data_IF_429422072460
#
_entry.id   IF_429422072460
#
_cell.length_a   1.000
_cell.length_b   1.000
_cell.length_c   1.000
_cell.angle_alpha   90.00
_cell.angle_beta   90.00
_cell.angle_gamma   90.00
#
_symmetry.space_group_name_H-M   'P 1'
#
loop_
_entity.id
_entity.type
_entity.pdbx_description
1 polymer ?
#
# COMPACT_ATOMS: atom_id res chain seq x y z
N UNK A 1 -3.47 0.16 23.54
CA UNK A 1 -4.35 1.53 24.01
C UNK A 1 -5.59 1.26 23.64
N UNK A 2 -6.47 2.06 24.33
CA UNK A 2 -8.05 1.87 23.62
C UNK A 2 -8.28 2.99 23.25
N UNK A 3 -8.18 3.53 22.34
CA UNK A 3 -9.65 4.34 21.74
C UNK A 3 -10.47 4.75 22.29
N UNK A 4 -10.65 5.68 23.02
CA UNK A 4 -11.71 6.05 23.85
C UNK A 4 -12.38 7.82 22.94
N UNK A 5 -12.53 7.42 21.58
CA UNK A 5 -12.92 8.56 20.83
C UNK A 5 -13.90 8.34 19.82
N UNK A 6 -15.18 8.81 19.86
CA UNK A 6 -15.81 8.17 18.60
C UNK A 6 -15.05 8.47 17.26
N UNK A 7 -15.19 6.72 16.46
CA UNK A 7 -15.00 7.15 14.62
C UNK A 7 -15.68 7.13 14.49
N UNK A 8 -15.86 7.79 13.44
CA UNK A 8 -16.84 8.31 12.25
C UNK A 8 -17.04 7.29 11.47
N UNK A 9 -18.72 6.94 10.98
CA UNK A 9 -18.91 5.80 10.15
C UNK A 9 -18.91 6.50 8.92
N UNK A 10 -18.39 5.52 7.93
CA UNK A 10 -18.41 5.67 6.19
C UNK A 10 -19.21 4.59 6.09
N UNK A 11 -20.10 4.95 4.84
CA UNK A 11 -21.23 4.70 4.41
C UNK A 11 -21.62 4.83 2.96
N UNK A 12 -20.47 4.86 2.41
CA UNK A 12 -20.64 5.13 1.14
C UNK A 12 -19.35 5.19 0.50
N UNK A 13 -18.67 5.15 -0.88
CA UNK A 13 -17.76 4.88 -2.06
C UNK A 13 -18.07 6.84 -1.91
N UNK A 14 -18.67 7.62 -2.19
CA UNK A 14 -18.55 8.87 -2.09
C UNK A 14 -17.86 9.87 -0.86
N UNK A 15 -18.52 9.32 0.31
CA UNK A 15 -18.27 9.42 1.46
C UNK A 15 -16.70 9.02 1.53
N UNK A 16 -16.23 8.17 1.24
CA UNK A 16 -14.59 7.57 1.82
C UNK A 16 -14.09 8.49 0.94
N UNK A 17 -14.31 8.55 -0.31
CA UNK A 17 -13.56 9.63 -1.29
C UNK A 17 -13.61 11.33 -0.41
N UNK A 18 -14.48 11.77 -0.15
CA UNK A 18 -14.34 13.30 0.38
C UNK A 18 -13.64 13.22 1.84
N UNK A 19 -13.73 12.15 2.51
CA UNK A 19 -12.77 11.78 3.59
C UNK A 19 -11.48 11.79 3.63
N UNK A 20 -11.33 11.63 2.65
CA UNK A 20 -9.45 10.60 2.26
C UNK A 20 -8.99 12.19 1.71
N UNK A 21 -10.00 12.97 0.83
CA UNK A 21 -9.43 13.84 -0.27
C UNK A 21 -8.79 15.08 1.32
N UNK A 22 -9.81 15.25 2.13
CA UNK A 22 -9.85 15.84 3.57
C UNK A 22 -8.40 16.05 4.11
N UNK A 23 -8.29 14.42 4.35
CA UNK A 23 -6.92 14.51 5.29
C UNK A 23 -5.84 13.94 4.56
N UNK A 24 -5.85 14.10 3.04
CA UNK A 24 -4.80 14.23 2.16
C UNK A 24 -4.75 15.85 1.86
N UNK A 25 -5.18 16.76 2.37
CA UNK A 25 -4.85 18.48 2.31
C UNK A 25 -4.37 18.42 3.74
N UNK A 26 -4.75 17.81 4.59
CA UNK A 26 -4.09 18.03 5.65
C UNK A 26 -2.56 17.52 5.94
N UNK A 27 -2.52 15.88 5.27
CA UNK A 27 -1.24 15.33 6.12
C UNK A 27 -0.18 16.22 4.37
N UNK A 28 -0.63 16.37 3.35
CA UNK A 28 0.62 16.77 2.43
C UNK A 28 1.09 18.35 3.39
N UNK A 29 0.42 19.20 4.20
CA UNK A 29 1.05 20.39 4.81
C UNK A 29 2.45 20.22 5.52
N UNK A 30 2.77 19.13 6.04
CA UNK A 30 3.75 18.72 6.88
C UNK A 30 4.94 17.76 5.95
N UNK A 31 4.34 17.28 4.86
CA UNK A 31 4.84 15.66 4.47
C UNK A 31 6.60 15.94 4.30
N UNK A 32 7.01 17.13 3.17
CA UNK A 32 8.23 17.29 3.58
C UNK A 32 9.10 17.31 5.01
N UNK A 33 8.45 18.17 5.54
CA UNK A 33 9.12 18.04 7.22
C UNK A 33 9.08 16.52 7.57
N UNK A 34 8.06 15.78 7.92
CA UNK A 34 7.71 14.58 8.15
C UNK A 34 9.11 13.70 7.52
N UNK A 35 9.25 13.70 6.32
CA UNK A 35 10.17 13.24 5.83
C UNK A 35 11.21 13.09 5.78
N UNK A 36 11.84 14.50 5.76
CA UNK A 36 13.26 15.37 6.34
C UNK A 36 13.59 14.98 7.84
N UNK A 37 12.70 14.88 8.61
CA UNK A 37 12.92 14.48 9.64
C UNK A 37 12.68 13.26 10.64
N UNK A 38 12.20 12.45 9.50
CA UNK A 38 11.48 10.93 9.87
C UNK A 38 10.66 11.01 10.80
N UNK A 39 9.74 12.11 10.95
CA UNK A 39 8.67 12.35 12.30
C UNK A 39 7.69 11.11 12.09
N UNK A 40 7.77 9.98 12.69
CA UNK A 40 6.86 9.22 12.66
C UNK A 40 5.36 9.63 12.58
N UNK A 41 4.62 9.40 11.71
CA UNK A 41 3.47 10.24 11.53
C UNK A 41 2.51 9.48 12.56
N UNK A 42 2.35 9.47 13.71
CA UNK A 42 1.42 9.21 15.10
C UNK A 42 0.15 9.78 14.69
N UNK A 43 0.18 11.12 14.80
CA UNK A 43 -0.88 12.27 15.10
C UNK A 43 -1.62 12.16 13.34
N UNK A 44 -0.86 11.92 12.69
CA UNK A 44 -1.66 11.87 11.46
C UNK A 44 -2.39 9.99 11.16
N UNK A 45 -2.21 9.13 11.48
CA UNK A 45 -2.63 7.57 11.76
C UNK A 45 -3.64 8.08 12.94
N UNK A 46 -3.60 8.39 13.96
CA UNK A 46 -4.87 8.33 15.18
C UNK A 46 -5.95 9.70 14.41
N UNK A 47 -5.60 10.53 13.65
CA UNK A 47 -6.40 11.47 12.70
C UNK A 47 -7.37 10.27 11.72
N UNK A 48 -6.47 9.86 10.96
CA UNK A 48 -7.10 8.20 10.19
C UNK A 48 -7.63 7.57 10.62
N UNK A 49 -7.66 7.09 11.89
CA UNK A 49 -8.40 6.19 12.84
C UNK A 49 -9.84 6.43 12.94
N UNK A 50 -9.64 8.01 13.76
CA UNK A 50 -10.79 8.62 13.85
C UNK A 50 -11.93 8.76 12.65
N UNK A 51 -11.05 9.09 11.29
CA UNK A 51 -12.19 8.89 9.93
C UNK A 51 -12.64 8.15 9.87
N UNK A 52 -12.45 6.98 10.11
CA UNK A 52 -13.18 5.61 9.88
C UNK A 52 -12.53 4.95 8.74
N UNK A 53 -11.81 5.60 7.96
CA UNK A 53 -11.16 5.30 6.47
C UNK A 53 -10.64 3.42 6.78
N UNK A 54 -10.23 3.16 7.72
CA UNK A 54 -9.61 1.62 8.09
C UNK A 54 -10.62 0.67 7.74
N UNK A 55 -12.08 1.56 8.03
CA UNK A 55 -13.18 0.20 7.81
C UNK A 55 -13.72 0.28 6.50
N UNK A 56 -13.80 0.95 5.46
CA UNK A 56 -14.10 0.95 4.51
C UNK A 56 -14.31 -0.04 3.20
N UNK A 57 -13.14 -1.10 3.46
CA UNK A 57 -13.06 -2.14 2.87
C UNK A 57 -14.48 -3.29 3.29
N UNK A 58 -14.55 -3.16 4.94
CA UNK A 58 -15.28 -4.32 6.01
C UNK A 58 -16.28 -4.49 5.16
N UNK A 59 -17.06 -5.48 5.11
CA UNK A 59 -18.14 -5.50 4.18
C UNK A 59 -19.76 -5.38 5.17
N UNK A 60 -20.62 -4.92 3.98
CA UNK A 60 -22.07 -4.39 4.63
C UNK A 60 -22.49 -4.88 5.83
N UNK A 61 -22.76 -6.31 5.48
CA UNK A 61 -23.33 -7.21 6.41
C UNK A 61 -22.78 -7.34 8.03
N UNK A 62 -21.07 -6.95 8.52
CA UNK A 62 -20.80 -6.64 9.30
C UNK A 62 -20.18 -5.41 9.44
N UNK A 63 -21.20 -4.22 9.29
CA UNK A 63 -21.38 -2.78 9.91
C UNK A 63 -20.74 -2.40 9.14
N UNK A 64 -19.53 -2.45 7.52
CA UNK A 64 -18.21 -1.75 7.31
C UNK A 64 -19.09 -1.13 5.83
N UNK A 65 -18.54 0.13 5.06
CA UNK A 65 -18.84 0.46 4.09
C UNK A 65 -19.12 -0.48 2.85
N UNK A 66 -18.20 -1.28 2.89
CA UNK A 66 -17.85 -2.41 1.62
C UNK A 66 -17.41 -1.50 0.24
N UNK A 67 -16.87 -0.51 0.15
CA UNK A 67 -16.56 0.45 -1.06
C UNK A 67 -15.92 -0.56 -1.85
N UNK A 68 -16.30 -0.35 -3.49
CA UNK A 68 -15.68 -0.39 -4.19
C UNK A 68 -14.17 -0.83 -4.54
N UNK A 69 -13.60 -1.72 -4.82
CA UNK A 69 -11.97 -1.49 -5.11
C UNK A 69 -11.29 -0.30 -6.03
N UNK A 70 -12.41 0.37 -6.62
CA UNK A 70 -11.75 1.48 -7.58
C UNK A 70 -11.85 2.71 -6.67
N UNK A 71 -12.84 2.48 -5.35
CA UNK A 71 -12.66 3.56 -4.78
C UNK A 71 -11.66 3.40 -3.68
N UNK A 72 -11.67 2.08 -3.26
CA UNK A 72 -10.69 1.85 -2.26
C UNK A 72 -8.84 2.00 -3.04
N UNK A 73 -8.83 1.88 -4.14
CA UNK A 73 -7.86 2.29 -5.11
C UNK A 73 -7.40 3.67 -4.54
N UNK A 74 -8.38 4.62 -5.05
CA UNK A 74 -8.29 6.09 -4.96
C UNK A 74 -8.24 6.80 -3.90
N UNK A 75 -8.73 6.27 -2.87
CA UNK A 75 -8.50 6.21 -1.32
C UNK A 75 -6.50 6.58 -0.94
N UNK A 76 -6.23 5.29 -0.87
CA UNK A 76 -5.00 5.02 -1.27
C UNK A 76 -4.02 6.11 -2.17
N UNK A 77 -4.51 6.27 -3.51
CA UNK A 77 -3.66 7.16 -4.23
C UNK A 77 -3.90 8.40 -3.63
N UNK A 78 -4.77 8.90 -2.90
CA UNK A 78 -5.58 10.56 -2.88
C UNK A 78 -4.32 10.37 -1.30
N UNK A 79 -4.12 9.68 -0.02
CA UNK A 79 -3.37 9.38 0.93
C UNK A 79 -2.24 9.54 0.16
N UNK A 80 -1.52 8.88 -0.92
CA UNK A 80 0.06 8.48 -1.34
C UNK A 80 0.67 9.83 -1.79
N UNK A 81 -0.45 10.43 -2.57
CA UNK A 81 -0.32 12.25 -2.98
C UNK A 81 0.08 12.66 -2.25
N UNK A 82 -0.62 13.29 -0.85
CA UNK A 82 0.04 13.76 0.06
C UNK A 82 0.81 13.63 0.55
N UNK A 83 1.38 12.42 1.16
CA UNK A 83 2.71 11.48 1.75
C UNK A 83 2.79 10.21 1.66
N UNK A 84 3.41 9.64 0.38
CA UNK A 84 3.97 8.46 0.15
C UNK A 84 3.82 7.85 1.01
N UNK A 85 4.82 7.91 2.46
CA UNK A 85 4.77 6.92 3.68
C UNK A 85 3.52 6.71 4.30
N UNK A 86 2.63 7.86 4.24
CA UNK A 86 1.37 7.49 5.17
C UNK A 86 0.52 6.76 4.09
N UNK A 87 0.70 6.87 2.43
CA UNK A 87 0.15 6.36 1.62
C UNK A 87 -0.06 4.15 1.63
N UNK A 88 1.52 4.08 2.43
CA UNK A 88 2.41 2.57 2.23
C UNK A 88 1.63 2.22 3.36
N UNK A 89 1.38 3.01 4.31
CA UNK A 89 0.75 2.32 5.62
C UNK A 89 -0.41 1.77 5.74
N UNK A 90 -1.38 1.90 5.24
CA UNK A 90 -2.46 1.12 5.33
C UNK A 90 -2.55 0.06 4.13
N UNK A 91 -1.96 -0.36 3.05
CA UNK A 91 -1.30 -1.25 1.96
C UNK A 91 -1.85 -2.76 3.03
N UNK A 92 -0.76 -3.11 3.71
CA UNK A 92 -0.96 -4.22 4.36
C UNK A 92 -2.23 -4.57 5.51
N UNK A 93 -2.55 -3.39 5.74
CA UNK A 93 -4.05 -3.42 6.46
C UNK A 93 -5.14 -4.01 5.67
N UNK A 94 -5.39 -3.38 5.11
CA UNK A 94 -6.18 -3.58 3.81
C UNK A 94 -6.32 -4.94 2.78
N UNK A 95 -5.09 -5.60 2.92
CA UNK A 95 -4.10 -6.94 2.54
C UNK A 95 -5.25 -7.82 3.47
N UNK A 96 -4.79 -7.61 4.44
CA UNK A 96 -4.95 -8.55 6.12
C UNK A 96 -6.66 -8.61 5.82
N UNK A 97 -7.19 -7.49 5.67
CA UNK A 97 -8.89 -7.69 5.68
C UNK A 97 -9.20 -8.60 4.57
N UNK A 98 -8.77 -8.69 3.74
CA UNK A 98 -9.00 -9.23 2.36
C UNK A 98 -8.75 -10.96 2.56
N UNK A 99 -7.38 -10.89 3.35
CA UNK A 99 -6.91 -12.44 3.75
C UNK A 99 -8.12 -13.29 4.76
N UNK A 100 -8.92 -12.25 5.70
CA UNK A 100 -9.51 -12.28 6.67
C UNK A 100 -11.39 -12.06 6.01
N UNK A 101 -11.34 -11.77 4.72
CA UNK A 101 -12.53 -11.64 4.02
C UNK A 101 -12.64 -13.22 3.22
N UNK A 102 -11.48 -13.65 3.04
CA UNK A 102 -11.61 -15.06 2.22
C UNK A 102 -11.34 -16.05 3.22
N UNK A 103 -10.69 -15.88 4.20
CA UNK A 103 -10.29 -17.25 4.76
C UNK A 103 -10.75 -17.13 5.90
N UNK A 104 -11.41 -16.24 6.56
CA UNK A 104 -11.61 -16.55 8.32
C UNK A 104 -13.05 -16.90 8.22
N UNK A 105 -13.04 -17.19 8.99
CA UNK A 105 -14.10 -18.12 10.24
C UNK A 105 -15.35 -16.41 10.26
N UNK A 106 -16.48 -17.16 10.19
CA UNK A 106 -17.77 -15.92 10.65
C UNK A 106 -17.49 -15.25 11.96
N UNK A 107 -16.94 -16.23 12.69
CA UNK A 107 -16.68 -15.54 14.69
C UNK A 107 -15.28 -14.65 14.23
N UNK A 108 -14.49 -15.03 13.41
CA UNK A 108 -13.30 -14.31 13.01
C UNK A 108 -13.50 -12.88 12.77
N UNK A 109 -14.02 -12.86 11.54
CA UNK A 109 -14.74 -12.03 10.88
C UNK A 109 -15.80 -10.85 11.64
N UNK A 110 -16.29 -11.61 12.45
CA UNK A 110 -17.42 -10.68 13.35
C UNK A 110 -16.27 -9.71 14.13
N UNK A 111 -15.67 -10.17 15.21
CA UNK A 111 -14.47 -9.83 15.96
C UNK A 111 -13.67 -8.92 15.13
N UNK A 112 -12.64 -9.34 14.56
CA UNK A 112 -11.64 -8.42 14.10
C UNK A 112 -12.30 -7.60 12.62
N UNK A 113 -13.19 -7.22 12.21
CA UNK A 113 -13.72 -6.33 11.50
C UNK A 113 -14.25 -5.23 12.83
N UNK A 114 -15.40 -5.76 13.77
CA UNK A 114 -15.85 -4.58 14.86
C UNK A 114 -14.43 -4.31 15.57
N UNK A 115 -13.17 -4.60 15.52
CA UNK A 115 -12.11 -4.25 16.18
C UNK A 115 -11.62 -2.67 14.76
N UNK A 116 -11.40 -3.05 13.67
CA UNK A 116 -11.47 -2.20 12.48
C UNK A 116 -12.53 -1.24 12.70
N UNK A 117 -13.76 -1.03 12.83
CA UNK A 117 -14.35 -0.28 13.15
C UNK A 117 -14.37 0.65 13.91
N UNK A 118 -13.33 0.04 15.14
CA UNK A 118 -13.62 0.74 16.55
C UNK A 118 -12.62 1.77 16.22
N UNK A 119 -11.94 1.70 14.62
CA UNK A 119 -10.78 3.03 14.65
C UNK A 119 -9.02 2.01 15.25
N UNK A 120 -9.16 0.90 15.29
CA UNK A 120 -7.95 -0.39 15.49
C UNK A 120 -7.36 -0.19 13.93
N UNK A 121 -5.86 -0.30 13.71
CA UNK A 121 -5.28 -0.43 12.54
C UNK A 121 -4.39 -1.90 12.65
N UNK A 122 -4.37 -2.49 11.56
CA UNK A 122 -3.26 -3.83 11.25
C UNK A 122 -1.54 -3.26 10.95
N UNK A 123 -1.17 -3.84 11.27
CA UNK A 123 0.23 -3.58 10.52
C UNK A 123 0.45 -4.93 9.90
N UNK A 124 1.92 -4.96 9.70
CA UNK A 124 2.23 -6.00 8.61
C UNK A 124 3.62 -7.22 9.70
N UNK A 125 3.93 -7.95 9.37
CA UNK A 125 5.09 -9.02 9.70
C UNK A 125 5.05 -10.63 8.86
N UNK A 126 5.33 -9.79 7.53
CA UNK A 126 5.24 -11.20 6.55
C UNK A 126 6.53 -11.48 6.13
N UNK A 127 7.60 -10.58 5.73
CA UNK A 127 8.43 -10.68 5.19
C UNK A 127 9.95 -11.21 5.97
N UNK A 128 10.89 -12.01 5.62
CA UNK A 128 12.02 -12.31 6.40
C UNK A 128 13.12 -12.12 5.65
N UNK A 129 14.26 -11.52 6.17
CA UNK A 129 15.51 -11.35 5.71
C UNK A 129 16.28 -13.09 5.87
N UNK A 130 17.12 -13.24 5.06
CA UNK A 130 18.05 -14.49 5.10
C UNK A 130 17.46 -15.60 4.32
N UNK A 131 15.94 -15.75 4.24
CA UNK A 131 15.21 -17.39 3.23
C UNK A 131 15.91 -16.91 1.85
N UNK A 132 16.01 -17.81 1.43
CA UNK A 132 16.28 -18.75 -0.13
C UNK A 132 15.35 -17.76 -0.87
N UNK A 133 14.09 -17.87 -1.06
CA UNK A 133 13.57 -16.75 -1.78
C UNK A 133 12.12 -15.66 -0.69
N UNK A 134 11.85 -14.75 -1.01
CA UNK A 134 11.19 -14.06 -0.62
C UNK A 134 9.81 -14.68 -0.09
N UNK A 135 9.54 -15.64 -0.69
CA UNK A 135 8.20 -16.72 -0.47
C UNK A 135 8.55 -17.73 0.76
N UNK A 136 9.94 -18.22 1.23
CA UNK A 136 10.10 -18.78 2.03
C UNK A 136 9.67 -18.11 3.55
N UNK A 137 9.46 -19.14 4.41
CA UNK A 137 8.95 -18.72 6.08
C UNK A 137 9.43 -19.79 6.93
N UNK A 138 10.42 -19.00 7.86
CA UNK A 138 10.87 -19.73 9.60
C UNK A 138 9.74 -19.52 10.58
N UNK A 139 9.87 -18.24 10.34
CA UNK A 139 8.84 -18.04 11.98
C UNK A 139 7.98 -18.93 11.66
N UNK A 140 8.27 -19.98 12.80
CA UNK A 140 7.44 -21.19 13.51
C UNK A 140 6.04 -20.99 14.70
N UNK A 141 5.03 -21.42 14.42
CA UNK A 141 3.38 -21.79 14.56
C UNK A 141 3.85 -22.88 15.34
N UNK A 142 4.10 -23.05 16.68
CA UNK A 142 3.75 -24.29 17.25
C UNK A 142 2.60 -24.37 18.92
N UNK A 143 2.14 -25.20 18.68
CA UNK A 143 0.64 -25.89 19.32
C UNK A 143 0.86 -25.94 20.91
N UNK A 144 0.38 -25.04 21.68
CA UNK A 144 0.30 -24.81 23.29
C UNK A 144 -1.22 -24.64 24.22
N UNK A 145 -1.54 -26.11 24.31
CA UNK A 145 -2.75 -25.73 24.99
C UNK A 145 -3.69 -25.72 23.92
N UNK A 146 -4.99 -24.71 24.13
CA UNK A 146 -5.76 -24.08 23.16
C UNK A 146 -5.25 -23.38 21.97
N UNK A 147 -3.89 -22.42 22.33
CA UNK A 147 -3.62 -21.61 21.05
C UNK A 147 -2.11 -22.14 20.73
N UNK A 148 -1.03 -20.87 20.34
CA UNK A 148 -0.19 -21.41 20.05
C UNK A 148 0.93 -20.59 20.64
N UNK A 149 2.58 -20.59 20.27
CA UNK A 149 3.40 -20.17 20.33
C UNK A 149 4.03 -19.95 19.17
N UNK A 150 4.81 -18.80 18.66
CA UNK A 150 5.46 -18.23 17.75
C UNK A 150 7.01 -17.76 18.23
N UNK A 151 7.80 -17.85 17.72
CA UNK A 151 9.05 -17.68 17.48
C UNK A 151 9.56 -17.45 16.73
N UNK A 152 10.45 -16.50 16.04
CA UNK A 152 11.17 -15.80 14.59
C UNK A 152 11.31 -14.79 14.63
N UNK A 153 11.88 -14.26 13.62
CA UNK A 153 11.80 -12.18 12.98
C UNK A 153 11.45 -12.33 11.82
N UNK A 154 10.58 -11.03 11.80
CA UNK A 154 10.13 -10.30 10.82
C UNK A 154 10.73 -9.36 10.36
N UNK A 155 10.84 -8.79 8.75
CA UNK A 155 11.71 -7.53 8.41
C UNK A 155 10.44 -6.98 7.90
N UNK A 156 11.16 -5.64 7.14
CA UNK A 156 9.66 -4.82 6.24
C UNK A 156 8.62 -4.79 6.98
N UNK A 157 8.35 -4.73 8.26
CA UNK A 157 7.00 -4.76 8.78
C UNK A 157 6.61 -3.53 8.72
N UNK A 158 5.75 -2.92 7.71
CA UNK A 158 5.25 -2.00 7.87
C UNK A 158 4.17 -1.41 8.33
N UNK A 159 4.33 -0.50 9.01
CA UNK A 159 2.90 -0.41 10.37
C UNK A 159 3.03 -1.07 11.34
N UNK A 160 3.97 -1.98 11.51
CA UNK A 160 3.84 -2.83 12.87
C UNK A 160 4.20 -1.94 14.19
N UNK A 161 4.44 -0.96 14.17
CA UNK A 161 5.18 0.14 15.17
C UNK A 161 3.73 0.72 15.69
N UNK A 162 2.72 0.73 14.37
CA UNK A 162 1.60 1.87 14.95
C UNK A 162 1.01 1.06 15.00
N UNK A 163 0.90 -0.25 15.07
CA UNK A 163 -0.68 -1.33 14.83
C UNK A 163 -0.93 -1.50 16.52
N UNK A 164 -2.59 -1.90 16.07
CA UNK A 164 -3.12 -2.58 17.54
C UNK A 164 -2.64 -3.97 17.26
N UNK A 165 -3.05 -4.77 16.02
CA UNK A 165 -2.40 -6.03 15.82
C UNK A 165 -1.67 -5.96 14.78
N UNK A 166 -1.01 -7.01 14.70
CA UNK A 166 0.21 -7.54 13.53
C UNK A 166 -0.06 -9.00 13.12
N UNK A 167 -0.97 -8.97 11.71
CA UNK A 167 -1.10 -9.66 11.15
C UNK A 167 0.68 -10.27 10.84
N UNK A 168 0.60 -11.81 11.23
CA UNK A 168 1.95 -12.18 11.16
C UNK A 168 2.09 -13.50 9.84
N UNK A 169 2.49 -13.70 9.13
CA UNK A 169 2.58 -14.93 8.60
C UNK A 169 3.92 -15.90 9.44
N UNK A 170 2.85 -17.35 9.58
CA UNK A 170 3.86 -18.06 10.25
C UNK A 170 3.37 -19.63 9.67
N UNK A 171 4.34 -20.28 9.94
CA UNK A 171 4.47 -21.78 9.44
C UNK A 171 4.06 -22.72 10.53
N UNK A 172 3.32 -23.66 10.38
CA UNK A 172 2.62 -24.89 11.55
C UNK A 172 3.76 -25.72 11.09
N UNK A 173 3.62 -26.95 12.52
CA UNK A 173 4.16 -27.94 12.20
C UNK A 173 3.97 -28.79 11.11
N UNK A 174 3.20 -28.55 10.48
CA UNK A 174 3.13 -29.97 8.91
C UNK A 174 3.66 -28.39 7.76
N UNK A 175 4.03 -27.62 8.04
CA UNK A 175 5.38 -26.90 6.91
C UNK A 175 4.47 -25.78 6.15
N UNK A 176 2.48 -25.90 6.81
CA UNK A 176 1.93 -24.52 6.10
C UNK A 176 1.60 -23.79 6.29
N UNK A 177 1.67 -22.64 5.82
CA UNK A 177 1.58 -21.14 6.05
C UNK A 177 0.16 -21.06 6.58
N UNK A 178 0.06 -20.01 7.53
CA UNK A 178 -1.07 -19.42 8.73
C UNK A 178 -0.67 -18.13 8.78
N UNK A 179 -1.80 -17.43 8.94
CA UNK A 179 -1.86 -16.05 8.90
C UNK A 179 -2.27 -15.69 10.49
N UNK A 180 -1.46 -15.44 11.41
CA UNK A 180 -1.78 -14.76 12.92
C UNK A 180 -1.90 -13.36 13.21
N UNK A 181 -3.23 -13.07 13.88
CA UNK A 181 -3.55 -11.33 14.27
C UNK A 181 -2.87 -11.19 15.57
N UNK A 182 -1.58 -11.18 15.61
CA UNK A 182 -0.68 -10.77 16.80
C UNK A 182 -1.43 -9.72 17.52
N UNK A 183 -1.85 -9.57 18.80
CA UNK A 183 -1.67 -8.18 19.49
C UNK A 183 -0.63 -7.40 19.78
N UNK A 184 -0.84 -6.29 19.60
CA UNK A 184 0.53 -5.45 19.70
C UNK A 184 1.38 -5.80 21.33
N UNK A 185 0.50 -5.50 21.89
CA UNK A 185 0.89 -5.98 23.89
C UNK A 185 1.28 -7.59 24.37
N UNK A 186 1.25 -8.03 23.22
CA UNK A 186 1.41 -9.99 23.27
C UNK A 186 3.05 -9.40 24.50
N UNK A 187 2.95 -10.68 25.00
CA UNK A 187 4.36 -10.90 26.14
C UNK A 187 4.88 -11.52 25.18
N UNK A 188 6.29 -11.16 25.11
CA UNK A 188 7.40 -11.42 24.02
C UNK A 188 7.49 -10.77 22.92
N UNK A 189 6.83 -10.46 22.22
CA UNK A 189 6.65 -9.29 21.38
C UNK A 189 7.59 -8.25 21.24
N UNK A 190 8.27 -8.01 20.64
CA UNK A 190 9.46 -6.84 20.34
C UNK A 190 9.17 -5.89 19.07
N UNK A 191 8.61 -4.76 18.82
CA UNK A 191 8.29 -3.88 17.31
C UNK A 191 9.60 -3.33 17.61
N UNK A 192 10.74 -3.08 16.51
CA UNK A 192 12.07 -2.52 16.91
C UNK A 192 11.34 -1.56 15.34
N UNK A 193 12.27 -0.17 15.68
CA UNK A 193 12.40 0.96 14.68
C UNK A 193 13.59 1.00 14.28
N UNK A 194 13.85 0.34 13.36
CA UNK A 194 15.50 -0.44 12.36
C UNK A 194 15.27 0.48 10.83
N UNK A 195 13.82 0.31 10.58
CA UNK A 195 13.97 1.06 8.96
C UNK A 195 14.91 2.45 8.82
N UNK A 196 15.63 2.00 8.03
CA UNK A 196 17.00 2.81 7.20
C UNK A 196 16.43 3.16 5.72
N UNK A 197 15.68 3.11 5.26
CA UNK A 197 15.57 2.72 3.94
C UNK A 197 15.91 4.81 3.28
N UNK A 198 16.44 4.69 2.18
CA UNK A 198 15.93 6.38 1.69
C UNK A 198 15.29 6.66 1.41
N UNK A 199 13.72 6.38 0.88
CA UNK A 199 12.50 6.64 0.83
C UNK A 199 11.72 5.77 1.85
N UNK A 200 10.44 6.14 1.63
CA UNK A 200 9.26 5.37 2.40
C UNK A 200 9.79 5.77 4.09
N UNK A 201 10.74 6.59 4.43
CA UNK A 201 11.44 6.44 5.62
C UNK A 201 10.17 6.71 7.08
N UNK A 202 9.12 6.86 6.98
CA UNK A 202 8.33 7.02 8.34
C UNK A 202 7.09 5.92 8.09
N UNK A 203 7.52 4.74 7.11
CA UNK A 203 6.79 3.27 7.37
C UNK A 203 6.87 2.89 8.74
N UNK A 204 8.14 2.42 9.20
CA UNK A 204 8.20 1.95 10.22
C UNK A 204 8.32 0.49 9.82
N UNK A 205 8.65 0.21 8.73
CA UNK A 205 8.77 -0.78 8.11
C UNK A 205 10.16 -1.95 8.72
N UNK A 206 10.66 -1.87 9.93
CA UNK A 206 11.70 -2.46 10.56
C UNK A 206 11.38 -3.50 11.24
N UNK A 207 11.67 -4.28 11.87
CA UNK A 207 11.88 -5.40 12.75
C UNK A 207 11.01 -5.99 13.36
N UNK A 208 10.18 -7.51 13.54
CA UNK A 208 9.36 -7.94 14.73
C UNK A 208 10.14 -9.36 15.28
N UNK A 209 10.18 -8.73 16.49
CA UNK A 209 10.97 -10.42 16.89
C UNK A 209 9.75 -11.16 17.64
N UNK A 210 9.78 -12.44 17.90
CA UNK A 210 8.74 -13.01 17.90
C UNK A 210 9.42 -13.64 19.43
N UNK A 211 9.18 -14.00 20.71
CA UNK A 211 10.27 -14.61 21.46
C UNK A 211 9.23 -15.29 22.79
N UNK A 212 8.42 -16.94 22.05
CA UNK A 212 7.40 -17.34 22.63
C UNK A 212 6.25 -16.58 23.29
N UNK A 213 6.07 -16.27 22.18
CA UNK A 213 4.56 -15.40 22.04
C UNK A 213 3.75 -16.42 22.13
N UNK A 214 2.42 -15.97 22.67
CA UNK A 214 1.20 -16.73 22.59
C UNK A 214 0.35 -15.88 21.93
N UNK A 215 -0.77 -16.48 21.10
CA UNK A 215 -1.46 -16.52 20.37
C UNK A 215 -3.00 -17.30 20.94
N UNK A 216 -3.97 -16.88 20.89
CA UNK A 216 -5.12 -17.45 20.36
C UNK A 216 -5.65 -18.40 19.23
N UNK A 217 -6.14 -19.44 19.55
CA UNK A 217 -6.43 -20.36 17.94
C UNK A 217 -7.18 -19.42 17.06
N UNK A 218 -8.23 -18.62 17.83
CA UNK A 218 -9.17 -17.82 17.11
C UNK A 218 -8.66 -16.64 16.37
N UNK A 219 -7.03 -16.54 16.96
CA UNK A 219 -6.59 -15.40 16.15
C UNK A 219 -5.90 -15.86 14.96
N UNK A 220 -5.85 -17.45 14.60
CA UNK A 220 -5.16 -17.78 13.28
C UNK A 220 -6.04 -17.85 12.39
N UNK A 221 -5.55 -17.97 11.59
CA UNK A 221 -6.49 -18.36 10.28
C UNK A 221 -5.60 -18.71 8.77
N UNK A 222 -6.26 -19.75 7.97
CA UNK A 222 -5.21 -20.11 7.05
C UNK A 222 -4.82 -19.36 6.06
N UNK A 223 -3.82 -19.44 5.69
CA UNK A 223 -2.50 -18.66 4.76
C UNK A 223 -2.64 -18.98 3.72
N UNK A 224 -2.09 -19.91 3.36
CA UNK A 224 -1.54 -20.82 2.22
C UNK A 224 -2.82 -20.92 1.18
N UNK A 225 -4.01 -21.60 1.97
CA UNK A 225 -5.17 -21.68 1.03
C UNK A 225 -5.52 -20.45 0.20
N UNK A 226 -5.10 -19.23 0.65
CA UNK A 226 -5.65 -18.45 -0.14
C UNK A 226 -4.57 -18.37 -2.00
N UNK A 227 -3.50 -19.14 -1.98
CA UNK A 227 -2.61 -19.11 -2.84
C UNK A 227 -2.79 -20.54 -3.69
N UNK A 228 -3.79 -21.22 -3.09
CA UNK A 228 -3.81 -22.96 -3.71
C UNK A 228 -5.19 -23.12 -4.82
N UNK A 229 -5.86 -22.06 -4.22
CA UNK A 229 -7.34 -21.30 -5.10
C UNK A 229 -7.27 -20.31 -5.82
N UNK A 230 -8.36 -20.41 -6.68
CA UNK A 230 -8.28 -18.70 -7.09
C UNK A 230 -9.22 -17.92 -6.29
N UNK A 231 -8.38 -16.64 -5.95
CA UNK A 231 -9.05 -15.71 -5.06
C UNK A 231 -8.48 -14.29 -5.79
N UNK A 232 -9.29 -13.42 -4.52
CA UNK A 232 -8.53 -12.08 -4.89
C UNK A 232 -7.76 -11.27 -4.25
N UNK A 233 -6.91 -11.80 -3.22
CA UNK A 233 -6.21 -11.77 -2.03
C UNK A 233 -4.74 -11.55 -2.89
N UNK A 234 -4.30 -11.60 -3.90
CA UNK A 234 -3.06 -11.16 -5.22
C UNK A 234 -3.42 -9.97 -5.32
N UNK A 235 -4.53 -10.20 -6.69
CA UNK A 235 -4.79 -8.71 -7.31
C UNK A 235 -5.14 -7.50 -6.25
N UNK A 236 -5.69 -7.77 -5.12
CA UNK A 236 -6.33 -6.92 -4.48
C UNK A 236 -4.87 -6.09 -3.58
N UNK A 237 -3.87 -6.77 -3.27
CA UNK A 237 -2.54 -6.63 -2.50
C UNK A 237 -1.55 -6.15 -3.52
N UNK A 238 -1.83 -6.25 -4.88
CA UNK A 238 -0.81 -5.55 -6.09
C UNK A 238 -1.64 -4.16 -6.44
N UNK A 239 -2.90 -4.47 -6.39
CA UNK A 239 -3.50 -2.75 -6.67
C UNK A 239 -3.39 -1.93 -5.95
N UNK A 240 -3.57 -1.97 -4.69
CA UNK A 240 -3.13 -0.62 -3.76
C UNK A 240 -1.53 -0.28 -3.44
N UNK A 241 -0.14 -1.44 -4.16
CA UNK A 241 0.91 -0.71 -4.43
C UNK A 241 0.37 0.30 -5.76
N UNK A 242 -0.19 -0.82 -6.96
CA UNK A 242 -0.20 0.62 -8.10
C UNK A 242 -0.82 2.03 -7.42
N UNK A 243 -1.95 1.90 -6.20
CA UNK A 243 -2.56 3.04 -6.31
C UNK A 243 -1.37 4.14 -5.63
N UNK A 244 -0.76 3.42 -4.32
CA UNK A 244 0.72 4.06 -3.78
C UNK A 244 1.65 4.94 -5.07
N UNK A 245 2.02 4.22 -5.77
CA UNK A 245 3.00 4.37 -7.01
C UNK A 245 2.43 5.90 -7.68
N UNK A 246 0.32 5.69 -8.05
CA UNK A 246 -0.33 6.48 -9.29
C UNK A 246 -0.11 8.02 -8.43
N UNK A 247 -0.20 7.69 -6.83
CA UNK A 247 -0.22 9.10 -6.08
C UNK A 247 1.06 9.73 -6.12
N UNK A 248 2.14 8.92 -5.66
CA UNK A 248 3.45 9.52 -5.72
C UNK A 248 4.03 10.50 -7.16
N UNK A 249 3.17 9.75 -8.11
CA UNK A 249 3.43 10.23 -9.65
C UNK A 249 2.83 12.05 -9.66
N UNK A 250 1.51 11.77 -9.12
CA UNK A 250 0.35 12.51 -9.36
C UNK A 250 1.35 13.60 -8.55
N UNK A 251 1.60 13.65 -7.25
CA UNK A 251 2.19 14.36 -6.11
C UNK A 251 3.82 15.29 -6.54
N UNK A 252 4.47 14.23 -7.55
CA UNK A 252 5.71 15.18 -8.09
C UNK A 252 4.98 15.66 -9.40
N UNK A 253 4.16 15.65 -9.84
CA UNK A 253 3.45 15.87 -11.22
C UNK A 253 3.10 17.65 -10.91
N UNK A 254 2.13 17.74 -9.35
CA UNK A 254 1.88 18.49 -9.46
C UNK A 254 3.22 19.16 -8.80
N UNK A 255 3.77 19.10 -8.21
CA UNK A 255 4.75 20.26 -7.67
C UNK A 255 5.91 20.39 -8.45
N UNK A 256 5.94 19.69 -9.32
CA UNK A 256 6.64 19.80 -10.88
C UNK A 256 5.91 21.60 -11.48
N UNK A 257 4.90 21.30 -11.80
CA UNK A 257 3.89 22.16 -12.16
C UNK A 257 4.23 23.53 -11.38
N UNK A 258 3.42 23.39 -9.79
CA UNK A 258 4.10 24.66 -9.17
C UNK A 258 5.10 25.07 -9.09
N UNK A 259 6.26 24.79 -9.38
CA UNK A 259 8.01 25.08 -9.33
C UNK A 259 8.28 25.66 -10.81
N UNK A 260 7.78 24.96 -11.55
CA UNK A 260 8.59 25.45 -12.88
C UNK A 260 7.01 26.62 -13.27
N UNK A 261 6.16 27.01 -12.70
CA UNK A 261 5.28 28.07 -13.03
C UNK A 261 5.61 29.58 -12.17
N UNK A 262 6.01 29.37 -10.90
CA UNK A 262 6.26 29.74 -9.66
C UNK A 262 8.09 30.63 -9.61
N UNK A 263 9.01 29.59 -10.10
CA UNK A 263 10.51 29.45 -9.77
C UNK A 263 11.17 29.78 -10.81
N UNK A 264 11.10 28.63 -11.86
CA UNK A 264 12.07 27.91 -12.70
C UNK A 264 12.08 29.19 -13.88
N UNK A 265 13.22 29.59 -14.07
CA UNK A 265 14.07 30.43 -15.32
C UNK A 265 13.86 30.26 -16.75
N UNK A 266 12.98 30.34 -17.58
CA UNK A 266 13.49 30.06 -18.82
C UNK A 266 15.22 29.74 -19.00
N UNK A 267 14.95 28.84 -20.35
CA UNK A 267 16.35 28.63 -20.72
C UNK A 267 16.64 29.89 -21.74
N UNK A 268 18.10 30.20 -21.90
CA UNK A 268 18.67 31.28 -22.65
C UNK A 268 18.32 31.46 -24.42
N UNK A 269 18.34 29.72 -24.61
CA UNK A 269 18.18 29.37 -26.16
C UNK A 269 17.13 29.38 -26.64
N UNK A 270 16.00 29.25 -25.50
CA UNK A 270 14.75 29.17 -25.47
C UNK A 270 13.91 30.75 -26.21
N UNK A 271 14.60 32.10 -26.04
CA UNK A 271 14.48 33.05 -26.60
C UNK A 271 13.23 33.32 -25.94
N UNK A 272 12.20 32.81 -25.02
CA UNK A 272 11.18 33.07 -24.02
C UNK A 272 11.46 33.60 -22.79
N UNK A 273 10.21 34.26 -22.53
CA UNK A 273 10.42 35.39 -21.05
C UNK A 273 10.05 34.42 -20.08
N UNK A 274 9.53 33.41 -20.30
CA UNK A 274 8.98 32.55 -19.30
C UNK A 274 9.10 30.79 -19.53
N UNK A 275 9.48 29.91 -18.61
CA UNK A 275 9.73 28.29 -18.56
C UNK A 275 8.32 28.07 -19.42
N UNK A 276 7.31 28.47 -18.98
CA UNK A 276 6.04 27.50 -19.34
C UNK A 276 5.76 28.53 -20.24
N UNK A 277 6.45 29.20 -21.57
CA UNK A 277 6.39 29.21 -23.33
C UNK A 277 7.27 28.51 -24.21
N UNK A 278 8.73 27.80 -23.10
CA UNK A 278 9.78 27.32 -23.31
C UNK A 278 8.70 25.43 -24.30
N UNK A 279 9.17 25.45 -25.54
CA UNK A 279 8.09 24.63 -26.39
C UNK A 279 8.96 23.12 -26.22
N UNK A 280 10.25 22.78 -25.39
CA UNK A 280 10.79 21.48 -24.46
C UNK A 280 9.75 21.50 -23.51
N UNK A 281 10.33 22.13 -22.93
CA UNK A 281 9.11 22.22 -21.62
C UNK A 281 7.88 21.91 -21.15
N UNK A 282 7.00 22.36 -22.77
CA UNK A 282 5.36 22.43 -22.89
C UNK A 282 5.24 20.58 -23.63
N UNK A 283 6.52 20.48 -24.27
CA UNK A 283 6.24 18.37 -24.66
C UNK A 283 6.49 17.67 -23.67
N UNK A 284 7.53 17.69 -22.57
CA UNK A 284 8.14 17.18 -21.47
C UNK A 284 6.35 17.27 -21.20
N UNK A 285 6.16 18.24 -20.07
CA UNK A 285 4.74 18.24 -19.39
C UNK A 285 3.90 17.74 -20.24
N UNK A 286 3.26 17.56 -21.50
CA UNK A 286 2.40 17.01 -22.31
C UNK A 286 2.74 15.50 -22.20
N UNK A 287 3.90 14.82 -22.28
CA UNK A 287 3.83 13.69 -22.43
C UNK A 287 3.84 13.15 -20.83
N UNK A 288 4.48 13.82 -19.95
CA UNK A 288 4.27 13.49 -18.64
C UNK A 288 2.68 13.16 -18.31
N UNK A 289 1.81 14.39 -18.58
CA UNK A 289 0.96 14.45 -18.19
C UNK A 289 -0.11 13.28 -18.93
N UNK A 290 -0.18 12.92 -20.59
CA UNK A 290 -0.87 11.58 -20.68
C UNK A 290 -0.24 10.47 -20.22
N UNK A 291 1.00 10.19 -19.87
CA UNK A 291 1.25 9.01 -19.41
C UNK A 291 0.49 8.49 -17.86
N UNK A 292 0.81 10.11 -17.31
CA UNK A 292 -0.03 9.62 -15.80
C UNK A 292 -1.73 9.56 -15.68
N UNK A 293 -2.31 10.36 -16.98
CA UNK A 293 -3.69 9.84 -16.62
C UNK A 293 -4.28 8.71 -17.24
N UNK A 294 -3.01 7.83 -18.42
CA UNK A 294 -3.41 6.76 -18.71
C UNK A 294 -3.03 5.67 -17.43
N UNK A 295 -2.16 6.05 -16.86
CA UNK A 295 -1.75 5.56 -15.61
C UNK A 295 -3.28 5.20 -14.90
N UNK A 296 -3.53 6.39 -14.29
CA UNK A 296 -5.03 6.65 -13.50
C UNK A 296 -6.02 5.69 -14.09
N UNK A 297 -6.52 6.02 -15.56
CA UNK A 297 -7.00 5.08 -16.42
C UNK A 297 -6.80 3.32 -15.94
N UNK A 298 -5.98 3.13 -15.93
CA UNK A 298 -5.79 1.94 -15.94
C UNK A 298 -6.06 1.30 -14.23
N UNK A 299 -5.57 2.17 -13.29
CA UNK A 299 -5.69 1.93 -11.88
C UNK A 299 -7.33 1.90 -11.75
N UNK A 300 -7.90 2.39 -12.14
CA UNK A 300 -9.53 2.18 -12.17
C UNK A 300 -10.08 1.18 -12.77
N UNK A 301 -9.92 0.68 -13.81
CA UNK A 301 -10.14 -0.38 -14.67
C UNK A 301 -9.76 -1.46 -14.07
N UNK A 302 -8.36 -1.74 -13.16
CA UNK A 302 -7.70 -2.33 -12.39
C UNK A 302 -8.84 -2.68 -11.15
N UNK A 303 -9.35 -1.72 -10.86
CA UNK A 303 -10.46 -2.14 -9.50
C UNK A 303 -11.81 -2.84 -10.11
N UNK A 304 -12.35 -1.80 -11.36
CA UNK A 304 -13.53 -2.78 -11.91
C UNK A 304 -13.39 -4.14 -12.18
N UNK A 305 -12.49 -4.53 -12.49
CA UNK A 305 -11.75 -5.93 -12.97
C UNK A 305 -12.23 -7.02 -11.49
N UNK A 306 -11.41 -6.31 -10.64
CA UNK A 306 -11.18 -6.25 -8.89
C UNK A 306 -12.70 -6.88 -8.83
N UNK A 307 -13.17 -5.83 -8.60
CA UNK A 307 -14.60 -5.83 -7.80
C UNK A 307 -15.56 -6.92 -8.73
N UNK A 308 -15.30 -7.08 -10.09
CA UNK A 308 -15.88 -8.15 -10.74
C UNK A 308 -15.70 -9.88 -10.12
N UNK A 309 -14.22 -9.86 -9.51
CA UNK A 309 -13.61 -11.17 -9.19
C UNK A 309 -13.83 -11.22 -8.08
N UNK A 310 -14.58 -10.19 -7.43
CA UNK A 310 -15.09 -10.50 -5.92
C UNK A 310 -16.37 -10.29 -5.68
N UNK A 311 -17.08 -10.14 -6.81
CA UNK A 311 -18.56 -10.35 -7.14
C UNK A 311 -18.94 -11.82 -7.53
N UNK A 312 -17.80 -12.56 -8.45
CA UNK A 312 -18.26 -14.00 -8.83
C UNK A 312 -16.73 -14.68 -8.81
N UNK A 313 -15.72 -15.29 -7.82
CA UNK A 313 -14.76 -15.37 -8.10
C UNK A 313 -14.36 -16.55 -8.47
N UNK A 314 -13.80 -17.03 -9.81
CA UNK A 314 -13.30 -18.11 -10.32
C UNK A 314 -12.34 -17.91 -10.82
N UNK A 315 -11.44 -18.83 -11.66
CA UNK A 315 -10.10 -19.12 -12.24
C UNK A 315 -9.99 -17.76 -13.17
N UNK A 316 -11.30 -18.18 -14.34
CA UNK A 316 -11.34 -16.39 -15.49
C UNK A 316 -11.45 -15.17 -14.75
N UNK A 317 -12.28 -14.86 -13.64
CA UNK A 317 -12.30 -13.66 -13.25
C UNK A 317 -11.40 -13.22 -12.00
N UNK A 318 -10.43 -14.22 -11.85
CA UNK A 318 -8.82 -13.84 -11.24
C UNK A 318 -8.09 -14.11 -11.72
N UNK A 319 -8.07 -14.43 -12.87
CA UNK A 319 -7.07 -14.04 -13.70
C UNK A 319 -7.01 -12.41 -14.58
N UNK A 320 -7.80 -12.50 -15.28
CA UNK A 320 -8.61 -11.26 -15.76
C UNK A 320 -8.11 -9.87 -14.47
N UNK A 321 -8.91 -10.07 -13.55
CA UNK A 321 -7.88 -8.99 -12.53
C UNK A 321 -6.52 -8.97 -12.04
N UNK A 322 -5.93 -10.60 -11.91
CA UNK A 322 -4.45 -10.20 -11.68
C UNK A 322 -4.07 -8.72 -13.38
N UNK A 323 -4.05 -9.76 -14.24
CA UNK A 323 -3.96 -9.44 -15.27
C UNK A 323 -3.96 -7.66 -15.37
N UNK A 324 -5.29 -7.35 -15.36
CA UNK A 324 -5.31 -5.80 -14.96
C UNK A 324 -4.90 -5.01 -14.09
N UNK A 325 -4.63 -5.85 -12.88
CA UNK A 325 -3.73 -5.10 -11.88
C UNK A 325 -2.05 -5.11 -12.18
N UNK A 326 -2.21 -5.91 -12.80
CA UNK A 326 -0.31 -6.35 -12.92
C UNK A 326 0.02 -5.23 -14.68
N UNK A 327 -1.05 -4.66 -15.33
CA UNK A 327 -0.63 -3.74 -16.13
C UNK A 327 -0.32 -2.49 -15.76
N UNK A 328 -1.60 -1.89 -14.63
CA UNK A 328 -1.88 -1.15 -13.90
C UNK A 328 -0.36 -0.83 -12.57
N UNK A 329 -0.13 -1.96 -12.28
CA UNK A 329 1.36 -2.04 -11.30
C UNK A 329 2.51 -1.90 -12.60
N UNK A 330 2.77 -2.27 -13.46
CA UNK A 330 3.47 -2.27 -14.70
C UNK A 330 3.85 -0.79 -15.02
N UNK A 331 2.56 0.13 -15.38
CA UNK A 331 3.15 1.49 -15.80
C UNK A 331 2.48 2.60 -14.68
N UNK A 332 2.13 1.97 -13.67
CA UNK A 332 2.39 3.00 -12.35
C UNK A 332 4.05 3.27 -11.37
N UNK A 333 4.72 1.72 -11.61
CA UNK A 333 6.03 1.81 -11.58
C UNK A 333 6.88 2.99 -12.32
N UNK A 334 6.58 2.86 -13.48
CA UNK A 334 7.33 3.66 -14.44
C UNK A 334 7.11 4.54 -14.52
N UNK A 335 5.92 5.54 -14.34
CA UNK A 335 5.59 6.69 -14.15
C UNK A 335 5.95 7.83 -12.40
N UNK A 336 5.80 7.00 -11.68
CA UNK A 336 6.16 7.22 -10.74
C UNK A 336 7.53 8.15 -10.28
N UNK A 337 8.44 7.02 -10.87
CA UNK A 337 9.97 7.12 -11.47
C UNK A 337 10.46 8.22 -12.22
N UNK A 338 9.24 8.50 -13.36
CA UNK A 338 9.42 9.22 -14.53
C UNK A 338 9.46 10.66 -13.78
N UNK A 339 7.91 10.63 -13.49
CA UNK A 339 7.80 11.85 -12.57
C UNK A 339 8.50 12.79 -11.86
N UNK A 340 9.16 11.81 -11.01
CA UNK A 340 10.34 11.98 -9.77
C UNK A 340 11.27 12.36 -10.31
N UNK A 341 11.73 12.31 -11.72
CA UNK A 341 13.22 12.36 -12.31
C UNK A 341 12.89 13.75 -13.38
N UNK A 342 11.72 14.06 -13.92
CA UNK A 342 11.37 14.75 -14.97
C UNK A 342 11.37 15.83 -14.27
N UNK A 343 10.44 15.91 -13.07
CA UNK A 343 10.58 17.29 -11.82
C UNK A 343 11.70 18.10 -11.50
N UNK A 344 13.11 17.63 -11.83
CA UNK A 344 14.09 17.63 -11.04
C UNK A 344 14.48 18.55 -12.91
N UNK A 345 14.68 17.70 -13.17
CA UNK A 345 15.07 18.47 -15.35
C UNK A 345 14.23 19.59 -15.68
N UNK A 346 12.99 19.23 -15.28
CA UNK A 346 11.99 20.52 -15.91
C UNK A 346 12.38 21.86 -14.72
N UNK A 347 12.58 21.61 -13.42
CA UNK A 347 12.22 22.71 -12.33
C UNK A 347 13.67 22.90 -12.59
N UNK A 348 14.92 22.43 -12.60
CA UNK A 348 16.07 22.92 -12.77
C UNK A 348 17.22 22.45 -11.33
N UNK A 349 18.07 23.10 -11.15
CA UNK A 349 19.29 22.83 -9.75
C UNK A 349 18.44 23.45 -8.64
N UNK A 350 17.48 25.04 -8.56
CA UNK A 350 17.28 25.23 -7.46
C UNK A 350 16.03 24.30 -6.83
N UNK A 351 15.63 23.22 -7.65
CA UNK A 351 14.75 22.39 -7.01
C UNK A 351 15.37 21.41 -6.34
N UNK A 352 16.64 20.95 -6.03
CA UNK A 352 17.57 20.28 -5.37
C UNK A 352 17.56 20.96 -4.34
N UNK A 353 17.35 22.28 -3.38
CA UNK A 353 17.77 22.21 -2.48
C UNK A 353 16.75 21.66 -1.31
N UNK A 354 17.25 21.67 -0.09
CA UNK A 354 16.65 20.52 0.57
C UNK A 354 15.11 21.43 1.63
N UNK A 355 15.35 22.35 1.63
CA UNK A 355 14.10 23.42 1.97
C UNK A 355 12.85 22.95 1.25
N UNK A 356 13.20 22.21 -0.16
CA UNK A 356 11.44 22.40 -0.54
C UNK A 356 11.67 20.80 -0.87
N UNK A 357 12.18 19.99 -0.03
CA UNK A 357 12.51 18.52 0.01
C UNK A 357 11.61 18.16 -1.06
N UNK A 358 11.56 18.27 -2.52
CA UNK A 358 10.83 17.74 -3.73
C UNK A 358 11.44 16.49 -3.93
N UNK A 359 12.77 16.04 -3.38
CA UNK A 359 13.70 14.67 -3.88
C UNK A 359 13.33 13.59 -2.82
N UNK A 360 12.17 13.79 -1.83
CA UNK A 360 10.92 12.63 -1.61
C UNK A 360 10.17 12.12 -2.23
N UNK A 361 9.73 12.47 -3.16
CA UNK A 361 8.76 12.10 -4.35
C UNK A 361 9.61 10.79 -5.39
N UNK A 362 11.20 10.87 -5.59
CA UNK A 362 11.65 10.00 -6.18
C UNK A 362 12.20 9.44 -5.06
N UNK A 363 12.54 9.37 -3.99
CA UNK A 363 13.12 8.57 -3.03
C UNK A 363 11.75 7.72 -2.16
N UNK A 364 10.80 8.09 -2.70
CA UNK A 364 9.86 7.58 -1.99
C UNK A 364 9.72 6.06 -2.96
N UNK A 365 9.18 7.09 -4.64
CA UNK A 365 8.75 5.80 -5.71
C UNK A 365 9.81 4.72 -5.86
N UNK A 366 11.43 4.99 -5.88
CA UNK A 366 11.95 4.36 -6.21
C UNK A 366 12.00 3.33 -4.89
N UNK A 367 12.11 3.75 -3.23
CA UNK A 367 11.62 2.20 -2.69
C UNK A 367 10.69 1.64 -2.84
N UNK A 368 9.52 2.24 -2.57
CA UNK A 368 8.60 1.48 -2.54
C UNK A 368 8.31 0.44 -4.04
N UNK A 369 8.62 0.80 -5.57
CA UNK A 369 9.17 0.65 -6.44
C UNK A 369 9.76 -1.30 -6.42
N UNK A 370 10.35 -1.00 -5.37
CA UNK A 370 11.36 -2.22 -5.38
C UNK A 370 10.69 -3.60 -4.27
N UNK A 371 8.92 -3.34 -3.93
CA UNK A 371 8.38 -4.29 -3.63
C UNK A 371 8.48 -6.01 -3.98
N UNK A 372 8.28 -5.45 -5.33
CA UNK A 372 8.54 -6.74 -6.28
C UNK A 372 9.49 -6.05 -7.56
N UNK A 373 9.79 -7.60 -8.40
CA UNK A 373 10.43 -6.97 -9.58
C UNK A 373 9.36 -6.51 -10.43
N UNK A 374 8.64 -5.82 -11.10
CA UNK A 374 7.79 -5.17 -11.61
C UNK A 374 8.14 -5.80 -13.31
N UNK A 375 9.39 -6.37 -13.42
CA UNK A 375 9.88 -7.10 -15.02
C UNK A 375 8.76 -8.32 -14.93
N UNK A 376 8.49 -9.32 -14.21
CA UNK A 376 7.88 -10.56 -14.09
C UNK A 376 6.29 -10.05 -14.44
N UNK A 377 5.56 -8.37 -14.30
CA UNK A 377 4.24 -8.13 -14.43
C UNK A 377 4.37 -8.15 -16.37
N UNK A 378 5.80 -7.57 -17.15
CA UNK A 378 5.66 -7.18 -18.21
C UNK A 378 5.37 -9.04 -18.42
N UNK A 379 6.33 -10.08 -18.38
CA UNK A 379 6.59 -11.21 -18.81
C UNK A 379 4.61 -11.70 -18.05
N UNK A 380 4.23 -11.98 -17.04
CA UNK A 380 2.51 -12.10 -17.14
C UNK A 380 1.85 -12.05 -17.81
N UNK A 381 1.80 -10.18 -18.18
CA UNK A 381 0.94 -9.58 -19.24
C UNK A 381 1.04 -10.64 -20.74
N UNK A 382 2.30 -10.58 -20.91
CA UNK A 382 2.58 -10.90 -22.44
C UNK A 382 2.04 -12.74 -22.10
N UNK A 383 2.34 -13.24 -21.11
CA UNK A 383 1.92 -14.57 -21.73
C UNK A 383 0.44 -15.01 -21.44
N UNK A 384 -0.25 -14.04 -20.77
CA UNK A 384 -1.45 -14.23 -20.91
C UNK A 384 -2.37 -13.79 -22.19
N UNK A 385 -1.74 -12.59 -22.97
CA UNK A 385 -2.10 -12.55 -24.22
C UNK A 385 -1.61 -13.22 -25.23
N UNK A 386 -0.34 -13.69 -25.11
CA UNK A 386 0.43 -14.45 -26.62
C UNK A 386 -0.01 -16.03 -26.36
N UNK A 387 0.09 -16.64 -25.20
CA UNK A 387 -0.13 -18.23 -24.74
C UNK A 387 -1.32 -18.69 -24.32
N UNK A 388 -2.22 -17.41 -23.65
CA UNK A 388 -3.36 -17.77 -23.40
C UNK A 388 -3.10 -18.86 -22.26
N UNK A 389 -2.23 -18.29 -21.48
CA UNK A 389 -1.57 -18.88 -19.90
C UNK A 389 -2.63 -18.08 -18.89
N UNK A 390 -2.65 -18.63 -17.90
CA UNK A 390 -3.34 -18.00 -16.41
C UNK A 390 -1.82 -17.73 -15.97
N UNK A 391 -1.82 -16.06 -15.14
CA UNK A 391 -1.01 -16.01 -14.29
C UNK A 391 -0.98 -17.02 -12.94
N UNK A 392 0.12 -17.08 -12.31
CA UNK A 392 0.60 -18.10 -10.74
C UNK A 392 -0.55 -17.18 -10.01
N UNK A 393 -1.37 -18.24 -9.36
CA UNK A 393 -2.46 -17.52 -8.29
C UNK A 393 -0.96 -16.99 -6.83
N UNK A 394 -0.59 -16.07 -7.07
CA UNK A 394 0.78 -15.90 -5.93
C UNK A 394 0.25 -13.98 -5.45
N UNK A 395 0.87 -13.84 -4.72
CA UNK A 395 0.57 -12.22 -3.99
C UNK A 395 1.45 -11.05 -4.64
N UNK A 396 2.30 -11.38 -5.74
CA UNK A 396 3.15 -11.31 -6.55
C UNK A 396 2.92 -10.82 -7.59
N UNK A 397 1.75 -10.77 -8.14
CA UNK A 397 1.51 -10.65 -10.29
C UNK A 397 0.32 -9.60 -10.63
#
# INVERSE_FOLDING_TARGET
MTFSHHVAVITSDEQALIVASDLAEDFKRDSALRDRERRLPLPELDVFSRSGLWGISVPKEYGGAGVSNVTLAKVIALIAQADGSLGQIPQNHFYALEVLRVNGSHAQKQRLYAEVLAGQRFGNALAELGTKTAHDRITSLKRDGDGYRINGRKFYATGAIYAQRIPTSVVDENGVQQLAFVPRDSKGLTVIDDWSGFGQRTTGSGSVVFEDVYVEAEDVLPFQSAFERPTTVGPLAQILHAAIDTGIARAAYEDALHFVRSKTRPWIDSGNDKATEDPLTLKSFGHLSIRLHATEALLERAGEFLDAAQAETNAQTVAAASIAVAEARAISTEISLAAGSTLFELAGSQATLIEHGLDRHWRNARVHTLHDPVRWKYHAVGNYYLNDENPPLRGTI
#
